data_IF_399192211167
#
_entry.id   IF_399192211167
#
_cell.length_a   1.000
_cell.length_b   1.000
_cell.length_c   1.000
_cell.angle_alpha   90.00
_cell.angle_beta   90.00
_cell.angle_gamma   90.00
#
_symmetry.space_group_name_H-M   'P 1'
#
loop_
_entity.id
_entity.type
_entity.pdbx_description
1 polymer ?
#
# COMPACT_ATOMS: atom_id res chain seq x y z
N UNK A 1 14.60 -52.48 -10.99
CA UNK A 1 13.19 -52.11 -10.62
C UNK A 1 13.04 -51.26 -9.33
N UNK A 2 13.23 -49.61 -9.45
CA UNK A 2 13.06 -49.10 -7.85
C UNK A 2 13.26 -47.82 -8.30
N UNK A 3 12.64 -46.84 -9.33
CA UNK A 3 12.80 -45.44 -9.37
C UNK A 3 11.71 -44.72 -9.12
N UNK A 4 10.50 -45.90 -9.61
CA UNK A 4 8.89 -45.15 -9.40
C UNK A 4 8.54 -44.96 -7.91
N UNK A 5 8.94 -45.68 -6.72
CA UNK A 5 8.73 -44.99 -5.74
C UNK A 5 9.26 -43.57 -5.31
N UNK A 6 10.51 -43.13 -5.69
CA UNK A 6 11.35 -42.02 -5.21
C UNK A 6 10.52 -40.77 -6.11
N UNK A 7 10.11 -40.85 -7.67
CA UNK A 7 9.03 -40.15 -8.02
C UNK A 7 7.77 -39.52 -7.97
N UNK A 8 7.40 -40.38 -7.23
CA UNK A 8 6.41 -40.54 -6.95
C UNK A 8 6.18 -39.60 -5.17
N UNK A 9 6.86 -39.53 -4.10
CA UNK A 9 7.47 -38.88 -3.73
C UNK A 9 7.85 -37.17 -3.34
N UNK A 10 8.66 -37.31 -4.49
CA UNK A 10 9.13 -35.82 -5.13
C UNK A 10 7.48 -35.38 -5.60
N UNK A 11 7.47 -35.69 -6.88
CA UNK A 11 5.59 -35.23 -6.69
C UNK A 11 4.61 -34.74 -5.76
N UNK A 12 4.55 -35.62 -4.93
CA UNK A 12 3.68 -35.42 -3.40
C UNK A 12 4.17 -34.06 -2.73
N UNK A 13 5.86 -34.10 -2.45
CA UNK A 13 6.56 -32.96 -1.93
C UNK A 13 5.89 -31.70 -3.08
N UNK A 14 6.33 -31.86 -4.10
CA UNK A 14 6.16 -30.32 -5.56
C UNK A 14 4.50 -30.05 -4.87
N UNK A 15 3.77 -31.09 -4.85
CA UNK A 15 2.19 -30.52 -5.10
C UNK A 15 1.66 -30.00 -3.72
N UNK A 16 2.00 -30.48 -2.59
CA UNK A 16 2.08 -30.01 -1.47
C UNK A 16 2.50 -28.23 -0.87
N UNK A 17 4.02 -28.52 -1.35
CA UNK A 17 4.72 -27.10 -1.34
C UNK A 17 3.59 -26.04 -2.33
N UNK A 18 3.37 -26.59 -3.59
CA UNK A 18 2.09 -25.47 -4.12
C UNK A 18 1.07 -25.47 -3.66
N UNK A 19 0.60 -26.61 -2.79
CA UNK A 19 -1.30 -26.35 -1.77
C UNK A 19 -0.84 -25.65 -0.91
N UNK A 20 0.49 -24.88 -0.29
CA UNK A 20 0.51 -24.16 0.90
C UNK A 20 0.75 -23.28 0.73
N UNK A 21 2.12 -22.81 -0.68
CA UNK A 21 1.95 -21.45 -1.29
C UNK A 21 0.31 -20.57 -1.51
N UNK A 22 -0.52 -21.68 -2.32
CA UNK A 22 -1.89 -21.03 -2.64
C UNK A 22 -2.75 -20.84 -1.35
N UNK A 23 -2.23 -21.15 -0.19
CA UNK A 23 -3.51 -21.23 0.85
C UNK A 23 -2.55 -19.80 1.65
N UNK A 24 -1.04 -19.61 1.63
CA UNK A 24 -0.75 -18.59 2.07
C UNK A 24 -1.21 -17.20 1.61
N UNK A 25 -1.49 -17.61 -0.30
CA UNK A 25 -1.96 -16.55 -0.85
C UNK A 25 -2.96 -16.45 -0.70
N UNK A 26 -4.03 -17.31 -0.32
CA UNK A 26 -5.16 -16.98 -0.04
C UNK A 26 -5.54 -16.36 1.06
N UNK A 27 -4.85 -16.53 1.95
CA UNK A 27 -4.86 -16.05 3.22
C UNK A 27 -4.44 -14.53 3.48
N UNK A 28 -3.40 -13.86 2.73
CA UNK A 28 -2.96 -12.65 2.72
C UNK A 28 -3.46 -11.89 1.63
N UNK A 29 -4.81 -12.61 1.01
CA UNK A 29 -5.60 -11.97 0.15
C UNK A 29 -6.99 -11.42 0.81
N UNK A 30 -7.24 -12.69 2.38
CA UNK A 30 -8.61 -12.42 3.10
C UNK A 30 -8.05 -11.31 3.96
N UNK A 31 -6.52 -11.65 4.48
CA UNK A 31 -6.71 -10.23 5.56
C UNK A 31 -5.92 -8.94 4.92
N UNK A 32 -5.47 -8.89 3.63
CA UNK A 32 -6.32 -7.34 2.66
C UNK A 32 -7.39 -7.31 2.21
N UNK A 33 -8.39 -8.44 2.34
CA UNK A 33 -9.97 -7.72 2.43
C UNK A 33 -10.54 -7.14 4.24
N UNK A 34 -9.65 -7.76 5.13
CA UNK A 34 -10.83 -7.71 6.43
C UNK A 34 -9.62 -6.47 6.96
N UNK A 35 -8.77 -6.21 6.64
CA UNK A 35 -7.78 -4.63 6.28
C UNK A 35 -8.59 -3.83 5.74
N UNK A 36 -9.36 -3.20 6.38
CA UNK A 36 -10.45 -1.99 5.36
C UNK A 36 -9.51 -0.78 5.31
N UNK A 37 -9.12 -1.34 3.56
CA UNK A 37 -8.52 -0.11 3.03
C UNK A 37 -9.63 0.70 2.53
N UNK A 38 -10.44 1.75 2.70
CA UNK A 38 -10.67 2.84 2.27
C UNK A 38 -10.61 3.28 1.16
N UNK A 39 -11.35 2.97 0.41
CA UNK A 39 -11.30 3.16 -1.40
C UNK A 39 -11.40 4.65 -1.56
N UNK A 40 -11.40 5.60 -0.73
CA UNK A 40 -11.59 6.90 -0.64
C UNK A 40 -10.17 7.62 -0.95
N UNK A 41 -10.71 8.68 -2.01
CA UNK A 41 -9.00 9.49 -2.42
C UNK A 41 -8.04 9.97 -1.32
N UNK A 42 -9.01 10.38 -0.12
CA UNK A 42 -8.49 11.07 1.42
C UNK A 42 -7.16 9.62 1.92
N UNK A 43 -7.94 8.74 1.67
CA UNK A 43 -6.84 7.64 2.35
C UNK A 43 -5.28 7.13 1.29
N UNK A 44 -5.67 7.30 -0.05
CA UNK A 44 -4.58 7.27 -0.92
C UNK A 44 -3.70 8.74 -1.33
N UNK A 45 -4.00 9.37 -0.45
CA UNK A 45 -2.89 10.80 -0.86
C UNK A 45 -2.05 10.82 0.92
N UNK A 46 -0.67 10.51 0.13
CA UNK A 46 0.58 10.39 1.21
C UNK A 46 0.66 11.89 1.47
N UNK A 47 1.60 12.58 2.91
CA UNK A 47 2.13 13.97 2.68
C UNK A 47 3.55 13.50 2.80
N UNK A 48 4.43 14.11 2.02
CA UNK A 48 5.65 13.55 2.33
C UNK A 48 6.68 14.80 2.57
N UNK A 49 7.81 14.90 3.79
CA UNK A 49 8.52 15.52 3.94
C UNK A 49 9.82 16.45 3.06
N UNK A 50 10.86 17.14 3.77
CA UNK A 50 11.51 17.77 2.78
C UNK A 50 12.30 16.89 2.48
N UNK A 51 12.50 15.61 3.04
CA UNK A 51 13.67 14.42 3.55
C UNK A 51 13.24 12.98 2.16
N UNK A 52 11.44 13.17 1.92
CA UNK A 52 11.19 12.29 1.18
C UNK A 52 10.27 11.25 1.87
N UNK A 53 10.29 11.76 3.39
CA UNK A 53 9.53 10.98 3.86
C UNK A 53 8.04 10.91 4.41
N UNK A 54 7.88 9.55 4.27
CA UNK A 54 5.82 10.03 4.32
C UNK A 54 5.58 9.80 5.84
N UNK A 55 4.56 10.64 5.94
CA UNK A 55 3.84 11.06 7.37
C UNK A 55 2.33 10.35 7.45
N UNK A 56 2.46 9.92 8.54
CA UNK A 56 0.90 9.17 8.91
C UNK A 56 0.15 10.34 9.43
N UNK A 57 0.37 11.21 10.24
CA UNK A 57 -0.41 12.76 10.27
C UNK A 57 -0.08 13.74 9.17
N UNK A 58 -1.86 14.41 9.04
CA UNK A 58 -1.82 15.41 7.93
C UNK A 58 -0.40 16.30 8.37
N UNK A 59 -0.08 17.06 7.99
CA UNK A 59 0.83 18.20 8.21
C UNK A 59 -0.22 18.89 8.94
N UNK A 60 0.13 19.75 10.04
CA UNK A 60 -0.42 20.44 10.72
C UNK A 60 -0.74 22.01 9.64
N UNK A 61 -1.66 22.39 9.27
CA UNK A 61 -1.69 23.76 9.03
C UNK A 61 -1.07 24.75 9.49
N UNK A 62 0.14 24.85 9.23
CA UNK A 62 0.89 26.14 9.41
C UNK A 62 0.33 27.25 8.71
N UNK A 63 -0.34 27.98 9.58
CA UNK A 63 -0.81 29.63 8.84
C UNK A 63 0.09 29.78 8.39
N UNK A 64 0.97 29.94 7.30
CA UNK A 64 2.03 30.40 7.05
C UNK A 64 1.72 31.37 6.08
N UNK A 65 1.03 32.76 6.25
CA UNK A 65 1.19 33.83 6.24
C UNK A 65 1.11 33.64 3.92
N UNK A 66 -0.05 33.57 3.70
CA UNK A 66 0.63 33.48 2.16
C UNK A 66 -0.64 34.24 1.59
N UNK A 67 -1.63 35.19 1.96
CA UNK A 67 -2.94 35.76 1.99
C UNK A 67 -2.32 37.45 1.52
N UNK A 68 -1.11 37.83 1.47
CA UNK A 68 -0.47 39.38 1.40
C UNK A 68 -0.12 39.79 -0.08
N UNK A 69 -0.69 38.87 -1.35
CA UNK A 69 0.24 39.39 -1.81
C UNK A 69 -1.08 38.55 -3.43
N UNK A 70 -1.90 39.17 -4.31
CA UNK A 70 -1.76 40.60 -5.02
C UNK A 70 -3.10 40.93 -5.15
N UNK A 71 -3.83 41.67 -4.42
CA UNK A 71 -5.16 42.49 -4.66
C UNK A 71 -5.70 43.28 -4.68
N UNK A 72 -4.22 44.57 -4.81
CA UNK A 72 -4.09 45.77 -5.10
C UNK A 72 -3.98 46.30 -5.90
N UNK A 73 -4.76 45.80 -7.05
CA UNK A 73 -4.18 46.45 -8.40
C UNK A 73 -5.29 46.98 -9.48
N UNK A 74 -6.54 46.75 -8.79
CA UNK A 74 -7.73 47.47 -9.08
C UNK A 74 -8.78 48.67 -8.24
N UNK A 75 -7.85 49.85 -8.31
CA UNK A 75 -8.57 50.87 -7.97
C UNK A 75 -7.12 52.21 -7.62
N UNK A 76 -6.73 52.20 -8.82
CA UNK A 76 -5.89 53.78 -9.25
C UNK A 76 -6.45 54.09 -10.75
N UNK A 77 -7.59 54.89 -10.89
CA UNK A 77 -8.17 55.92 -11.67
C UNK A 77 -7.65 56.56 -12.45
#
# INVERSE_FOLDING_TARGET
>A
MGRKNFNAFIKRQKAEKKRKKKQEKQLRKEDKKYEETSGDLQDMIAYVDEFGNILEEPPEEQESTAEAKEDSDQEKK
#
